data_IF_314521551214
#
_entry.id   IF_314521551214
#
_cell.length_a   1.000
_cell.length_b   1.000
_cell.length_c   1.000
_cell.angle_alpha   90.00
_cell.angle_beta   90.00
_cell.angle_gamma   90.00
#
_symmetry.space_group_name_H-M   'P 1'
#
loop_
_entity.id
_entity.type
_entity.pdbx_description
1 polymer ?
#
# COMPACT_ATOMS: atom_id res chain seq x y z
N UNK A 1 -19.48 8.78 -21.35
CA UNK A 1 -18.16 8.61 -21.69
C UNK A 1 -17.36 9.64 -20.23
N UNK A 2 -19.15 9.76 -19.24
CA UNK A 2 -18.94 10.45 -17.98
C UNK A 2 -19.03 9.99 -16.83
N UNK A 3 -18.97 8.32 -17.02
CA UNK A 3 -19.82 7.61 -15.62
C UNK A 3 -18.82 7.50 -14.54
N UNK A 4 -17.44 7.67 -14.61
CA UNK A 4 -16.36 7.50 -13.37
C UNK A 4 -15.62 8.85 -13.20
N UNK A 5 -16.43 9.87 -13.19
CA UNK A 5 -15.72 11.55 -13.20
C UNK A 5 -16.14 11.33 -11.25
N UNK A 6 -17.60 11.21 -11.40
CA UNK A 6 -18.08 11.85 -10.02
C UNK A 6 -19.40 10.75 -9.74
N UNK A 7 -19.45 10.71 -8.56
CA UNK A 7 -20.52 9.09 -7.51
C UNK A 7 -20.90 10.08 -6.61
N UNK A 8 -22.17 9.89 -6.46
CA UNK A 8 -23.30 10.35 -5.31
C UNK A 8 -22.15 10.01 -3.34
N UNK A 9 -21.29 9.00 -3.92
CA UNK A 9 -20.52 8.63 -2.89
C UNK A 9 -19.08 9.26 -2.46
N UNK A 10 -18.93 10.16 -3.20
CA UNK A 10 -17.46 11.01 -3.87
C UNK A 10 -18.36 12.48 -2.48
N UNK A 11 -19.65 12.45 -2.30
CA UNK A 11 -19.90 13.33 -1.27
C UNK A 11 -20.26 12.98 -0.08
N UNK A 12 -20.30 11.51 0.14
CA UNK A 12 -20.91 10.98 1.28
C UNK A 12 -19.75 10.85 1.87
N UNK A 13 -18.79 10.63 1.74
CA UNK A 13 -17.35 10.54 1.63
C UNK A 13 -16.63 11.95 1.91
N UNK A 14 -16.59 12.64 1.26
CA UNK A 14 -16.39 13.82 1.82
C UNK A 14 -17.26 14.47 2.82
N UNK A 15 -18.36 14.06 3.29
CA UNK A 15 -19.18 14.71 4.47
C UNK A 15 -18.70 13.67 5.42
N UNK A 16 -18.38 12.77 5.76
CA UNK A 16 -17.44 11.70 6.60
C UNK A 16 -16.66 12.38 6.95
N UNK A 17 -15.48 12.58 5.98
CA UNK A 17 -14.17 13.06 6.21
C UNK A 17 -14.69 14.46 6.73
N UNK A 18 -15.14 15.59 6.68
CA UNK A 18 -15.57 16.33 7.13
C UNK A 18 -15.56 16.16 8.87
N UNK A 19 -16.86 15.41 9.22
CA UNK A 19 -17.15 14.80 10.56
C UNK A 19 -15.98 14.27 11.32
N UNK A 20 -14.86 13.39 10.56
CA UNK A 20 -13.98 13.32 11.13
C UNK A 20 -12.64 13.53 11.75
N UNK A 21 -12.90 14.84 10.94
CA UNK A 21 -11.73 15.87 10.51
C UNK A 21 -11.58 17.41 10.96
N UNK A 22 -13.06 17.31 10.89
CA UNK A 22 -13.05 18.68 10.77
C UNK A 22 -13.12 20.09 9.24
N UNK A 23 -13.98 21.30 9.27
CA UNK A 23 -13.62 21.91 7.61
C UNK A 23 -12.39 21.89 7.59
N UNK A 24 -11.43 22.52 8.24
CA UNK A 24 -10.02 22.46 7.79
C UNK A 24 -9.31 22.09 7.07
N UNK A 25 -9.96 20.69 7.17
CA UNK A 25 -9.34 19.42 6.21
C UNK A 25 -9.95 19.67 4.90
N UNK A 26 -10.77 20.33 4.36
CA UNK A 26 -11.43 20.54 3.16
C UNK A 26 -10.23 22.04 2.80
N UNK A 27 -10.23 22.83 3.58
CA UNK A 27 -9.47 23.82 3.17
C UNK A 27 -7.90 23.46 2.58
N UNK A 28 -7.69 22.59 3.16
CA UNK A 28 -5.89 22.00 3.01
C UNK A 28 -5.80 21.57 1.54
N UNK A 29 -6.97 20.68 0.91
CA UNK A 29 -7.12 19.76 -0.42
C UNK A 29 -7.89 21.24 -1.78
N UNK A 30 -7.86 22.34 -1.42
CA UNK A 30 -7.64 23.58 -2.24
C UNK A 30 -6.24 24.22 -2.65
N UNK A 31 -5.19 23.57 -2.13
CA UNK A 31 -4.14 24.12 -2.34
C UNK A 31 -3.53 23.44 -3.97
N UNK A 32 -3.28 24.50 -4.81
CA UNK A 32 -3.05 24.03 -6.64
C UNK A 32 -1.76 22.98 -6.38
N UNK A 33 -0.87 23.21 -5.68
CA UNK A 33 -0.10 22.35 -5.70
C UNK A 33 -0.20 20.80 -5.43
N UNK A 34 0.25 20.07 -6.48
CA UNK A 34 -0.16 18.74 -6.45
C UNK A 34 0.46 17.82 -5.48
N UNK A 35 1.99 18.01 -5.50
CA UNK A 35 2.94 17.86 -4.08
C UNK A 35 2.35 17.58 -2.91
N UNK A 36 2.00 19.06 -2.51
CA UNK A 36 1.26 19.40 -1.10
C UNK A 36 -0.31 18.56 -1.01
N UNK A 37 -0.92 18.24 -1.83
CA UNK A 37 -2.14 17.78 -1.90
C UNK A 37 -1.64 16.07 -1.31
N UNK A 38 -0.80 15.54 -1.98
CA UNK A 38 -0.37 14.26 -1.91
C UNK A 38 0.51 14.24 -0.41
N UNK A 39 1.50 14.85 -0.01
CA UNK A 39 1.79 15.11 1.28
C UNK A 39 0.55 15.20 2.59
N UNK A 40 0.12 16.05 2.02
CA UNK A 40 -0.95 15.80 3.12
C UNK A 40 -2.19 15.19 3.29
N UNK A 41 -2.47 14.02 2.52
CA UNK A 41 -3.09 12.85 2.04
C UNK A 41 -2.33 12.05 3.69
N UNK A 42 -1.42 12.09 3.13
CA UNK A 42 -0.55 10.65 4.21
C UNK A 42 -0.26 11.68 5.51
N UNK A 43 0.00 12.86 5.63
CA UNK A 43 0.31 13.12 6.99
C UNK A 43 -1.04 13.15 7.78
N UNK A 44 -2.55 12.94 6.99
CA UNK A 44 -3.54 12.96 7.67
C UNK A 44 -4.50 11.70 7.49
N UNK A 45 -3.87 10.95 7.22
CA UNK A 45 -4.19 9.50 7.44
C UNK A 45 -4.72 8.83 8.71
N UNK A 46 -6.31 8.24 8.73
CA UNK A 46 -6.74 7.92 9.93
C UNK A 46 -6.89 6.78 9.88
N UNK A 47 -5.86 6.56 10.85
CA UNK A 47 -5.20 4.97 10.78
C UNK A 47 -6.09 3.63 10.98
N UNK A 48 -7.30 4.28 12.34
CA UNK A 48 -8.10 3.67 12.38
C UNK A 48 -9.40 3.48 11.59
N UNK A 49 -9.49 3.73 9.99
CA UNK A 49 -10.27 3.66 8.97
C UNK A 49 -9.90 2.56 7.98
N UNK A 50 -8.47 2.12 8.30
CA UNK A 50 -8.04 1.15 7.44
C UNK A 50 -7.99 -0.18 7.28
N UNK A 51 -7.77 -1.56 6.79
CA UNK A 51 -8.33 -2.28 6.98
C UNK A 51 -7.39 -3.19 7.39
N UNK A 52 -6.27 -2.93 7.34
CA UNK A 52 -4.70 -3.00 7.63
C UNK A 52 -4.47 -3.24 9.49
N UNK A 53 -5.70 -2.53 10.56
CA UNK A 53 -5.79 -2.50 11.31
C UNK A 53 -5.69 -3.40 12.26
N UNK A 54 -6.57 -4.39 11.49
CA UNK A 54 -7.44 -5.72 11.97
C UNK A 54 -6.04 -6.95 12.10
N UNK A 55 -5.70 -7.30 13.20
CA UNK A 55 -4.51 -8.60 13.03
C UNK A 55 -4.99 -9.34 12.77
N UNK A 56 -5.85 -10.04 12.78
CA UNK A 56 -6.13 -11.60 12.44
C UNK A 56 -6.04 -10.85 10.31
N UNK A 57 -5.96 -9.93 9.79
CA UNK A 57 -6.02 -9.85 8.94
C UNK A 57 -4.13 -9.55 8.08
N UNK A 58 -3.63 -9.06 9.24
CA UNK A 58 -2.14 -9.09 8.90
C UNK A 58 -1.60 -10.51 9.35
N UNK A 59 -1.78 -11.18 10.13
CA UNK A 59 -1.65 -12.14 10.45
C UNK A 59 -1.85 -13.80 9.09
N UNK A 60 -2.94 -13.17 8.33
CA UNK A 60 -3.93 -13.42 6.93
C UNK A 60 -2.48 -13.81 6.50
N UNK A 61 -2.23 -11.71 6.35
CA UNK A 61 -1.23 -11.53 5.35
C UNK A 61 0.19 -12.13 5.03
N UNK A 62 0.55 -12.60 6.67
CA UNK A 62 1.57 -13.48 7.20
C UNK A 62 1.75 -14.29 6.31
N UNK A 63 1.02 -15.26 6.80
CA UNK A 63 0.50 -16.40 6.31
C UNK A 63 0.79 -16.51 4.50
N UNK A 64 -0.27 -15.56 4.59
CA UNK A 64 -0.08 -15.73 2.62
C UNK A 64 1.43 -15.96 2.26
N UNK A 65 2.22 -14.90 2.50
CA UNK A 65 3.39 -14.41 2.09
C UNK A 65 4.65 -15.79 2.99
N UNK A 66 4.35 -15.88 3.93
CA UNK A 66 5.55 -16.73 4.65
C UNK A 66 5.28 -17.65 4.83
N UNK A 67 3.82 -18.66 4.99
CA UNK A 67 3.35 -19.98 5.26
C UNK A 67 3.05 -19.82 6.48
N UNK A 68 3.65 -18.38 7.64
CA UNK A 68 3.78 -18.88 8.80
C UNK A 68 2.84 -17.51 9.32
N UNK A 69 1.71 -17.60 10.23
CA UNK A 69 0.79 -16.10 10.60
C UNK A 69 1.73 -14.90 11.67
N UNK A 70 2.68 -15.40 12.02
CA UNK A 70 3.63 -14.58 13.56
C UNK A 70 5.09 -14.60 12.17
N UNK A 71 4.95 -14.75 11.39
CA UNK A 71 5.79 -14.31 10.71
C UNK A 71 6.38 -13.25 9.72
N UNK A 72 6.73 -12.04 9.64
CA UNK A 72 6.45 -10.92 8.60
C UNK A 72 7.29 -11.15 7.56
N UNK A 73 6.83 -10.53 6.73
CA UNK A 73 7.70 -10.56 5.36
C UNK A 73 9.43 -9.99 5.55
N UNK A 74 9.20 -8.66 5.90
CA UNK A 74 10.89 -8.65 6.04
C UNK A 74 11.63 -9.68 6.94
N UNK A 75 10.75 -10.67 7.96
CA UNK A 75 11.82 -11.75 8.18
C UNK A 75 11.87 -12.72 7.03
N UNK A 76 10.66 -13.00 6.63
CA UNK A 76 11.36 -13.87 5.57
C UNK A 76 12.26 -13.36 4.20
N UNK A 77 11.86 -12.57 4.31
CA UNK A 77 13.05 -11.82 2.71
C UNK A 77 14.61 -11.71 3.29
N UNK A 78 14.31 -11.60 4.62
CA UNK A 78 15.88 -11.41 5.39
C UNK A 78 16.65 -12.81 5.45
N UNK A 79 16.05 -13.94 5.40
CA UNK A 79 16.19 -15.38 5.47
C UNK A 79 16.36 -15.78 4.52
N UNK A 80 15.67 -15.67 3.58
CA UNK A 80 15.77 -16.32 2.01
C UNK A 80 16.53 -15.41 1.21
N UNK A 81 16.31 -13.94 1.49
CA UNK A 81 16.94 -13.41 0.10
C UNK A 81 18.09 -12.31 0.52
N UNK A 82 18.12 -12.08 1.74
CA UNK A 82 18.91 -10.97 2.00
C UNK A 82 20.15 -11.23 2.85
N UNK A 83 20.35 -12.47 3.68
CA UNK A 83 21.06 -13.04 4.47
C UNK A 83 22.82 -13.46 3.70
N UNK A 84 22.49 -13.19 2.69
CA UNK A 84 23.20 -14.20 1.80
C UNK A 84 24.40 -13.42 0.80
N UNK A 85 24.47 -11.36 1.42
CA UNK A 85 25.54 -10.92 1.06
C UNK A 85 26.44 -9.80 1.69
N UNK A 86 27.67 -10.45 1.66
CA UNK A 86 28.85 -9.75 2.58
C UNK A 86 28.99 -8.15 2.95
N UNK A 87 27.89 -7.19 1.73
CA UNK A 87 27.69 -6.07 1.72
C UNK A 87 27.04 -5.86 0.44
N UNK A 88 25.65 -5.37 0.68
CA UNK A 88 24.69 -5.30 -0.19
C UNK A 88 23.91 -3.64 0.17
N UNK A 89 23.48 -3.03 -1.02
CA UNK A 89 22.87 -2.26 -0.58
C UNK A 89 21.32 -2.29 -1.11
N UNK A 90 20.34 -2.25 0.04
CA UNK A 90 18.91 -1.52 -0.41
C UNK A 90 18.49 -0.30 -0.36
N UNK A 91 17.93 -0.15 -1.91
CA UNK A 91 17.19 1.19 -1.74
C UNK A 91 15.39 1.01 -1.63
N UNK A 92 15.06 1.68 -0.77
CA UNK A 92 13.47 1.35 -0.06
C UNK A 92 13.13 3.22 -0.54
N UNK A 93 11.91 3.08 -1.88
CA UNK A 93 11.73 4.18 -2.15
C UNK A 93 10.16 3.93 -1.70
N UNK A 94 9.48 5.21 -1.63
CA UNK A 94 8.25 5.85 -0.31
C UNK A 94 8.33 5.09 0.58
N UNK A 95 9.18 5.29 1.74
CA UNK A 95 9.29 4.67 2.80
C UNK A 95 8.96 5.06 3.90
N UNK A 96 8.15 6.75 3.87
CA UNK A 96 6.79 6.78 4.76
C UNK A 96 8.05 6.84 5.89
N UNK A 97 7.21 6.39 7.01
CA UNK A 97 8.08 6.65 8.19
C UNK A 97 9.36 5.66 8.78
N UNK A 98 9.55 4.58 7.70
CA UNK A 98 10.77 3.92 7.92
C UNK A 98 10.18 2.87 8.79
N UNK A 99 9.02 2.20 9.14
CA UNK A 99 8.89 1.04 10.13
C UNK A 99 9.19 -0.16 9.26
N UNK A 100 9.50 -0.45 8.33
CA UNK A 100 10.00 -1.21 7.61
C UNK A 100 11.11 -1.63 7.32
N UNK A 101 12.09 -0.80 7.08
CA UNK A 101 13.19 -0.63 6.80
C UNK A 101 13.66 -0.72 7.94
N UNK A 102 13.44 -0.15 9.23
CA UNK A 102 13.87 -0.15 10.43
C UNK A 102 14.26 -1.54 10.67
N UNK A 103 13.22 -2.48 10.63
CA UNK A 103 13.28 -3.54 11.28
C UNK A 103 13.76 -4.80 10.28
N UNK A 104 14.25 -4.24 8.82
CA UNK A 104 15.15 -4.82 8.09
C UNK A 104 16.56 -4.48 8.29
N UNK A 105 16.79 -3.50 8.86
CA UNK A 105 18.18 -3.14 9.59
C UNK A 105 18.41 -3.53 10.04
N UNK A 106 17.87 -4.23 11.61
CA UNK A 106 17.87 -4.11 12.78
C UNK A 106 18.12 -5.89 12.53
N UNK A 107 17.53 -6.83 11.26
CA UNK A 107 17.29 -8.00 10.88
C UNK A 107 18.65 -8.55 10.67
N UNK A 108 19.42 -7.44 9.39
CA UNK A 108 20.18 -7.27 8.18
C UNK A 108 21.32 -6.39 8.73
N UNK A 109 22.44 -6.44 9.66
CA UNK A 109 23.08 -5.26 10.21
C UNK A 109 24.27 -5.35 9.31
N UNK A 110 24.68 -6.29 7.88
CA UNK A 110 25.61 -5.79 7.17
C UNK A 110 24.87 -5.31 6.06
N UNK A 111 23.72 -4.84 5.87
CA UNK A 111 22.86 -4.26 4.64
C UNK A 111 22.82 -2.81 5.07
N UNK A 112 23.42 -2.16 3.69
CA UNK A 112 23.20 -0.53 3.92
C UNK A 112 21.58 -0.40 3.24
N UNK A 113 20.63 0.31 4.16
CA UNK A 113 19.54 0.70 3.45
C UNK A 113 19.44 2.11 3.63
N UNK A 114 19.08 2.60 2.52
CA UNK A 114 18.34 4.02 2.17
C UNK A 114 17.01 4.23 1.81
N UNK A 115 16.33 5.32 2.60
CA UNK A 115 15.09 4.71 2.16
C UNK A 115 14.92 6.30 1.91
N UNK A 116 13.39 6.63 0.82
CA UNK A 116 13.72 7.41 0.15
C UNK A 116 11.94 7.96 0.13
N UNK A 117 11.67 9.73 0.63
CA UNK A 117 10.30 9.81 0.17
C UNK A 117 10.15 11.19 0.53
N UNK A 118 9.62 11.66 0.18
CA UNK A 118 9.05 13.43 -0.16
C UNK A 118 8.65 13.80 0.75
N UNK A 119 8.01 13.26 1.52
CA UNK A 119 6.95 14.10 2.55
C UNK A 119 7.91 14.00 4.34
N UNK A 120 8.58 15.59 4.02
CA UNK A 120 9.66 15.64 5.24
C UNK A 120 9.19 15.03 6.71
N UNK A 121 8.32 15.26 7.12
CA UNK A 121 7.34 15.14 8.39
C UNK A 121 7.68 13.58 8.43
N UNK A 122 7.60 12.69 7.44
CA UNK A 122 7.69 11.36 7.74
C UNK A 122 9.11 11.18 7.71
N UNK A 123 10.04 11.44 6.69
CA UNK A 123 11.27 11.59 7.25
C UNK A 123 12.00 11.58 8.67
N UNK A 124 11.44 13.05 9.13
CA UNK A 124 12.03 13.50 10.28
C UNK A 124 11.55 12.05 11.33
N UNK A 125 10.39 11.71 11.07
CA UNK A 125 9.81 10.50 12.05
C UNK A 125 11.07 9.40 12.13
N UNK A 126 11.32 8.76 10.58
CA UNK A 126 12.28 7.72 10.36
C UNK A 126 13.38 7.80 10.95
N UNK A 127 13.90 9.23 10.62
CA UNK A 127 15.46 9.15 11.66
C UNK A 127 15.39 9.25 12.78
N UNK A 128 14.27 10.18 13.79
CA UNK A 128 14.08 9.80 15.02
C UNK A 128 14.07 8.35 15.61
N UNK A 129 13.35 7.84 14.83
CA UNK A 129 13.49 6.08 15.03
C UNK A 129 14.84 5.56 14.84
N UNK A 130 15.46 5.84 14.00
CA UNK A 130 17.01 5.22 13.63
C UNK A 130 17.95 5.80 14.56
N UNK A 131 17.76 7.38 15.03
CA UNK A 131 18.72 7.71 16.27
C UNK A 131 18.35 6.84 17.58
N UNK A 132 17.19 6.36 18.11
CA UNK A 132 16.53 5.73 19.10
C UNK A 132 17.31 4.21 19.00
N UNK A 133 16.99 3.77 18.00
CA UNK A 133 17.31 2.23 18.15
C UNK A 133 18.62 1.74 17.84
N UNK A 134 19.89 3.63 17.94
CA UNK A 134 21.20 3.78 17.54
C UNK A 134 21.51 2.49 16.27
N UNK A 135 20.47 2.39 15.25
CA UNK A 135 21.19 2.00 14.05
C UNK A 135 22.22 2.96 13.23
N UNK A 136 23.06 2.45 12.30
CA UNK A 136 24.36 2.69 11.42
C UNK A 136 24.34 2.44 10.08
N UNK A 137 23.63 1.87 9.84
CA UNK A 137 23.05 0.92 8.38
C UNK A 137 21.96 1.33 7.78
N UNK A 138 21.32 2.29 8.00
CA UNK A 138 20.40 2.88 7.62
C UNK A 138 20.23 4.43 7.70
N UNK A 139 19.96 4.98 6.54
CA UNK A 139 19.69 6.92 6.41
C UNK A 139 18.54 6.84 5.91
N UNK A 140 17.58 7.97 6.01
CA UNK A 140 16.48 7.91 5.69
C UNK A 140 16.35 9.60 4.65
N UNK A 141 16.17 9.98 3.68
CA UNK A 141 16.49 10.86 2.92
C UNK A 141 15.27 11.26 2.23
N UNK A 142 14.88 12.87 2.19
CA UNK A 142 13.85 13.44 1.76
C UNK A 142 14.34 14.10 0.58
N UNK A 143 13.82 13.03 -0.42
CA UNK A 143 14.03 13.08 -1.78
C UNK A 143 12.66 13.15 -3.01
N UNK A 144 12.61 14.01 -4.10
CA UNK A 144 11.70 12.98 -4.89
C UNK A 144 12.36 12.17 -6.02
N UNK A 145 11.98 11.13 -6.19
CA UNK A 145 12.52 9.71 -6.43
C UNK A 145 12.74 10.18 -8.52
N UNK A 146 11.74 11.32 -8.69
CA UNK A 146 12.08 11.59 -10.15
C UNK A 146 13.10 12.20 -10.73
N UNK A 147 14.01 12.97 -9.62
CA UNK A 147 15.02 13.86 -9.46
C UNK A 147 16.80 12.84 -8.84
N UNK A 148 15.99 11.56 -8.49
CA UNK A 148 17.16 10.75 -8.26
C UNK A 148 17.97 10.53 -9.42
N UNK A 149 18.93 10.10 -9.41
CA UNK A 149 19.85 9.26 -9.99
C UNK A 149 20.36 8.43 -9.22
N UNK A 150 20.80 6.94 -9.89
CA UNK A 150 21.53 6.01 -9.71
C UNK A 150 22.37 5.11 -10.30
N UNK A 151 23.57 5.09 -9.80
CA UNK A 151 24.71 4.69 -10.81
C UNK A 151 24.28 3.31 -11.70
N UNK A 152 24.57 3.08 -12.51
CA UNK A 152 24.74 1.99 -12.97
C UNK A 152 25.45 0.74 -12.32
N UNK A 153 24.20 -0.77 -12.31
CA UNK A 153 24.71 -1.92 -11.71
C UNK A 153 24.54 -1.16 -10.08
N UNK A 154 24.73 -0.44 -9.22
CA UNK A 154 25.09 -0.07 -8.15
C UNK A 154 24.08 -0.83 -7.11
N UNK A 155 23.01 -1.04 -7.42
CA UNK A 155 21.62 -1.15 -6.19
C UNK A 155 21.80 -2.86 -6.32
N UNK A 156 21.65 -3.60 -5.12
CA UNK A 156 21.61 -4.61 -4.57
C UNK A 156 20.20 -5.18 -4.73
N UNK A 157 19.30 -4.86 -3.92
CA UNK A 157 18.20 -4.66 -3.48
C UNK A 157 16.86 -3.52 -3.79
N UNK A 158 16.31 -2.98 -4.52
CA UNK A 158 14.56 -1.95 -4.48
C UNK A 158 14.11 -2.35 -3.88
N UNK A 159 13.33 -2.07 -2.84
CA UNK A 159 11.94 -2.50 -1.96
C UNK A 159 10.83 -0.94 -2.21
N UNK A 160 9.76 -1.49 -2.38
CA UNK A 160 8.68 -1.08 -2.83
C UNK A 160 7.58 -1.41 -1.53
N UNK A 161 6.96 -0.70 -0.75
CA UNK A 161 6.11 -1.50 -0.40
C UNK A 161 4.83 -0.22 0.23
N UNK A 162 3.90 -0.56 -0.31
CA UNK A 162 2.95 0.34 -0.90
C UNK A 162 3.49 1.92 -0.97
N UNK A 163 3.87 2.12 -2.50
CA UNK A 163 4.31 3.18 -3.29
C UNK A 163 4.62 2.96 -4.31
N UNK A 164 5.29 1.50 -4.98
CA UNK A 164 5.10 1.73 -6.70
C UNK A 164 3.65 2.41 -7.25
N UNK A 165 2.66 2.25 -6.52
CA UNK A 165 1.21 2.64 -7.31
C UNK A 165 1.09 4.44 -7.25
N UNK A 166 2.08 4.81 -6.57
CA UNK A 166 1.78 6.22 -6.68
C UNK A 166 2.73 7.00 -8.16
N UNK A 167 3.58 6.07 -8.60
CA UNK A 167 4.60 6.30 -9.65
C UNK A 167 3.72 6.10 -10.84
N UNK A 168 3.88 7.41 -11.48
CA UNK A 168 3.37 7.44 -13.07
C UNK A 168 4.28 6.56 -14.11
N UNK A 169 3.88 6.29 -14.98
CA UNK A 169 4.58 6.26 -16.06
C UNK A 169 5.29 5.05 -15.81
N UNK A 170 4.96 4.00 -15.17
CA UNK A 170 5.75 2.67 -14.71
C UNK A 170 6.54 2.09 -15.67
N UNK A 171 6.18 1.88 -16.84
CA UNK A 171 6.76 1.42 -17.72
C UNK A 171 8.31 2.59 -17.96
N UNK A 172 8.26 3.36 -17.77
CA UNK A 172 9.52 4.31 -18.24
C UNK A 172 10.60 4.45 -16.98
N UNK A 173 9.79 4.50 -16.02
CA UNK A 173 10.18 4.07 -14.53
C UNK A 173 11.30 3.81 -14.36
N UNK A 174 10.44 2.43 -14.62
CA UNK A 174 11.02 0.61 -14.30
C UNK A 174 12.60 1.02 -15.20
N UNK A 175 12.06 0.91 -16.84
CA UNK A 175 13.26 0.84 -17.84
C UNK A 175 14.10 1.77 -18.05
N UNK A 176 13.76 2.53 -17.52
CA UNK A 176 15.43 3.98 -17.23
C UNK A 176 15.96 4.46 -16.22
N UNK A 177 14.94 4.23 -14.89
CA UNK A 177 15.75 4.48 -13.73
C UNK A 177 15.86 3.06 -12.95
N UNK A 178 14.99 2.23 -12.80
CA UNK A 178 14.99 1.15 -11.65
C UNK A 178 16.22 -0.18 -12.48
N UNK A 179 15.77 -0.50 -13.47
CA UNK A 179 16.44 -1.70 -14.76
C UNK A 179 17.75 -1.18 -14.65
N UNK A 180 18.63 -0.30 -15.22
CA UNK A 180 19.94 0.12 -15.23
C UNK A 180 21.04 0.11 -13.71
N UNK A 181 20.13 0.72 -12.99
CA UNK A 181 20.67 0.48 -11.60
C UNK A 181 20.62 -0.35 -10.47
N UNK A 182 20.25 -1.27 -11.10
CA UNK A 182 19.95 -3.01 -10.43
C UNK A 182 20.77 -3.74 -10.84
N UNK A 183 21.95 -4.07 -9.76
CA UNK A 183 22.89 -5.56 -10.53
C UNK A 183 22.32 -6.32 -10.84
N UNK A 184 23.13 -6.51 -12.00
CA UNK A 184 22.88 -8.16 -12.59
C UNK A 184 22.62 -9.67 -11.59
N UNK A 185 21.48 -10.17 -11.46
CA UNK A 185 21.10 -11.12 -10.12
C UNK A 185 20.61 -10.12 -9.16
N UNK A 186 20.54 -8.66 -9.38
CA UNK A 186 19.83 -8.21 -7.83
C UNK A 186 18.29 -8.27 -7.96
N UNK A 187 17.49 -7.43 -7.07
CA UNK A 187 16.32 -8.28 -6.89
C UNK A 187 15.18 -6.95 -6.18
N UNK A 188 13.79 -7.02 -7.10
CA UNK A 188 13.06 -6.01 -6.98
C UNK A 188 12.05 -6.80 -5.93
N UNK A 189 11.98 -5.62 -4.54
CA UNK A 189 10.89 -6.97 -3.63
C UNK A 189 9.67 -5.49 -3.71
N UNK A 190 8.50 -6.05 -3.66
CA UNK A 190 6.87 -5.10 -3.81
C UNK A 190 6.38 -5.82 -2.79
N UNK A 191 5.31 -5.09 -2.05
CA UNK A 191 4.40 -5.25 -1.31
C UNK A 191 3.28 -4.64 -1.81
N UNK A 192 2.38 -4.44 -2.98
CA UNK A 192 1.93 -3.44 -3.73
C UNK A 192 0.53 -3.74 -3.84
N UNK A 193 -0.57 -2.57 -4.38
CA UNK A 193 -1.83 -2.57 -4.60
C UNK A 193 -1.22 -2.72 -6.15
N UNK A 194 -2.18 -3.53 -6.89
CA UNK A 194 -1.62 -3.83 -8.31
C UNK A 194 -3.04 -3.71 -8.90
N UNK A 195 -4.24 -3.78 -8.15
CA UNK A 195 -5.40 -3.49 -8.92
C UNK A 195 -5.48 -2.54 -9.94
N UNK A 196 -7.05 -1.98 -10.58
CA UNK A 196 -7.43 -1.36 -11.36
C UNK A 196 -6.85 0.01 -10.88
N UNK A 197 -6.05 1.16 -11.78
CA UNK A 197 -5.83 2.28 -11.81
C UNK A 197 -7.18 3.18 -11.51
N UNK A 198 -6.64 3.89 -10.31
CA UNK A 198 -7.23 4.97 -9.53
C UNK A 198 -8.48 3.77 -8.83
N UNK A 199 -8.27 3.03 -8.05
CA UNK A 199 -9.42 2.12 -7.65
C UNK A 199 -10.38 2.10 -8.51
N UNK A 200 -10.68 2.00 -9.96
CA UNK A 200 -11.78 1.96 -10.44
C UNK A 200 -12.59 0.80 -10.37
N UNK A 201 -12.86 -0.02 -9.48
CA UNK A 201 -13.54 -1.26 -9.52
C UNK A 201 -14.58 -1.46 -10.00
N UNK A 202 -14.46 -2.48 -11.02
CA UNK A 202 -15.86 -2.88 -11.63
C UNK A 202 -17.12 -2.82 -11.09
N UNK A 203 -17.99 -2.78 -12.08
CA UNK A 203 -19.15 -3.44 -11.45
C UNK A 203 -19.70 -4.31 -10.47
N UNK A 204 -18.92 -5.70 -11.45
CA UNK A 204 -19.69 -6.67 -10.47
C UNK A 204 -19.16 -7.27 -9.19
N UNK A 205 -17.28 -6.21 -9.27
CA UNK A 205 -16.60 -6.50 -7.67
C UNK A 205 -17.34 -6.04 -6.63
N UNK A 206 -18.16 -4.48 -7.44
CA UNK A 206 -18.27 -3.44 -6.59
C UNK A 206 -20.43 -4.54 -5.67
N UNK A 207 -20.95 -4.79 -7.02
CA UNK A 207 -21.94 -5.81 -6.61
C UNK A 207 -22.09 -6.70 -5.73
N UNK A 208 -20.74 -7.75 -5.74
CA UNK A 208 -20.44 -8.46 -5.00
C UNK A 208 -20.19 -8.28 -3.87
N UNK A 209 -19.26 -6.98 -3.53
CA UNK A 209 -18.83 -6.47 -2.20
C UNK A 209 -19.97 -5.91 -1.49
N UNK A 210 -21.05 -4.78 -1.82
CA UNK A 210 -22.46 -5.12 -1.23
C UNK A 210 -23.03 -5.70 -0.96
N UNK A 211 -23.27 -7.44 -1.66
CA UNK A 211 -23.71 -8.44 -1.56
C UNK A 211 -23.05 -9.22 0.06
N UNK A 212 -21.55 -9.37 0.15
CA UNK A 212 -21.23 -9.76 1.54
C UNK A 212 -21.61 -8.66 2.49
N UNK A 213 -20.90 -7.57 2.37
CA UNK A 213 -21.55 -6.32 3.24
C UNK A 213 -22.76 -6.26 3.91
N UNK A 214 -24.18 -6.98 3.15
CA UNK A 214 -25.50 -6.94 3.41
C UNK A 214 -25.84 -8.22 4.29
N UNK A 215 -25.22 -9.48 3.66
CA UNK A 215 -24.99 -10.42 4.02
C UNK A 215 -24.21 -11.09 5.88
N UNK A 216 -23.44 -10.72 5.78
CA UNK A 216 -22.76 -11.11 6.29
C UNK A 216 -22.08 -10.13 7.78
N UNK A 217 -22.24 -8.47 7.52
CA UNK A 217 -22.07 -7.68 8.74
C UNK A 217 -23.55 -7.26 9.40
N UNK A 218 -23.46 -6.98 10.54
CA UNK A 218 -24.53 -6.65 11.30
C UNK A 218 -24.74 -5.52 11.03
N UNK A 219 -26.10 -4.58 11.42
CA UNK A 219 -26.07 -3.08 11.71
C UNK A 219 -25.30 -2.60 12.02
N UNK A 220 -24.75 -3.34 13.51
CA UNK A 220 -24.19 -2.35 14.40
C UNK A 220 -22.54 -2.19 13.94
N UNK A 221 -22.05 -3.51 13.57
CA UNK A 221 -20.72 -3.15 12.87
C UNK A 221 -20.54 -2.71 11.62
N UNK A 222 -21.67 -1.93 10.83
CA UNK A 222 -21.65 -0.95 9.71
C UNK A 222 -21.89 0.15 10.27
N UNK A 223 -21.54 0.90 11.66
CA UNK A 223 -21.26 1.88 11.82
C UNK A 223 -19.84 2.61 11.84
N UNK A 224 -19.95 3.81 10.69
CA UNK A 224 -18.87 4.30 10.21
C UNK A 224 -18.41 4.90 11.53
N UNK A 225 -17.36 4.96 11.58
CA UNK A 225 -16.25 5.99 12.25
C UNK A 225 -16.02 7.04 12.61
N UNK A 226 -16.22 7.39 14.11
CA UNK A 226 -16.33 8.89 14.39
C UNK A 226 -17.87 9.33 13.79
N UNK A 227 -19.17 8.58 13.33
CA UNK A 227 -19.97 9.20 12.84
C UNK A 227 -21.53 8.43 13.46
N UNK A 228 -22.74 8.83 13.09
CA UNK A 228 -23.70 8.23 13.30
C UNK A 228 -24.50 7.16 11.71
N UNK A 229 -23.82 7.08 11.13
CA UNK A 229 -23.61 6.61 9.49
C UNK A 229 -23.62 5.04 9.79
N UNK A 230 -24.91 4.20 9.15
CA UNK A 230 -24.44 3.05 9.03
C UNK A 230 -24.19 2.88 7.30
N UNK A 231 -23.14 2.04 7.32
CA UNK A 231 -22.92 1.87 5.95
C UNK A 231 -23.67 0.56 5.34
N UNK A 232 -24.44 0.85 4.04
CA UNK A 232 -25.43 0.33 3.32
C UNK A 232 -24.50 0.10 2.15
N UNK A 233 -23.51 0.25 1.84
CA UNK A 233 -23.14 -0.22 0.36
C UNK A 233 -21.94 0.14 0.58
N UNK A 234 -20.60 -0.27 -0.48
CA UNK A 234 -19.43 -0.32 -0.62
C UNK A 234 -19.03 0.94 -1.00
N UNK A 235 -18.45 1.99 -1.08
CA UNK A 235 -18.58 3.07 -1.30
C UNK A 235 -17.61 3.75 -2.61
N UNK A 236 -17.90 3.68 -4.00
CA UNK A 236 -17.28 3.64 -4.87
C UNK A 236 -16.26 5.04 -4.93
N UNK A 237 -15.09 5.34 -5.44
CA UNK A 237 -14.53 6.65 -5.78
C UNK A 237 -14.41 7.45 -7.03
N UNK A 238 -15.17 8.06 -7.02
CA UNK A 238 -14.90 9.32 -8.29
C UNK A 238 -13.42 9.85 -8.73
N UNK A 239 -12.94 10.01 -9.92
CA UNK A 239 -11.82 9.98 -10.59
C UNK A 239 -11.75 11.52 -10.03
N UNK A 240 -12.34 12.24 -10.32
CA UNK A 240 -12.37 13.88 -9.43
C UNK A 240 -12.05 14.03 -8.27
N UNK A 241 -12.75 13.22 -7.44
CA UNK A 241 -11.82 13.44 -5.43
C UNK A 241 -10.92 12.86 -5.55
N UNK A 242 -10.67 11.35 -5.91
CA UNK A 242 -8.77 11.11 -5.81
C UNK A 242 -8.20 12.20 -6.61
N UNK A 243 -7.98 12.97 -7.82
CA UNK A 243 -7.46 13.51 -8.19
C UNK A 243 -6.85 14.83 -7.22
N UNK A 244 -8.48 15.10 -6.93
CA UNK A 244 -8.30 16.27 -5.55
C UNK A 244 -7.33 16.01 -4.79
N UNK A 245 -7.78 14.99 -4.09
CA UNK A 245 -7.52 14.23 -2.20
C UNK A 245 -6.09 13.99 -2.76
N UNK A 246 -5.23 13.26 -3.94
CA UNK A 246 -4.35 12.55 -4.06
C UNK A 246 -4.14 12.18 -5.27
N UNK A 247 -3.80 13.05 -5.99
CA UNK A 247 -3.33 13.30 -7.45
C UNK A 247 -2.25 11.79 -8.05
N UNK A 248 -1.53 11.35 -6.99
CA UNK A 248 -1.03 10.31 -7.55
C UNK A 248 -1.31 8.36 -7.05
N UNK A 249 -2.39 8.79 -6.24
CA UNK A 249 -3.38 7.35 -5.93
C UNK A 249 -3.35 6.62 -7.16
N UNK A 250 -2.74 5.17 -7.47
CA UNK A 250 -2.86 4.35 -7.72
C UNK A 250 -3.20 4.59 -9.56
N UNK A 251 -2.23 5.67 -9.65
CA UNK A 251 -2.29 6.11 -10.87
C UNK A 251 -2.38 5.48 -12.10
N UNK A 252 -1.43 4.45 -12.25
CA UNK A 252 -0.93 3.40 -13.47
C UNK A 252 -0.82 2.42 -12.82
N UNK A 253 -1.32 1.73 -11.29
CA UNK A 253 -0.88 0.54 -10.66
C UNK A 253 -1.72 -0.63 -11.86
N UNK A 254 -2.13 -0.64 -12.53
CA UNK A 254 -2.31 -1.81 -13.31
C UNK A 254 -1.43 -2.35 -14.23
N UNK A 255 -0.68 -1.18 -14.48
CA UNK A 255 1.09 -1.23 -15.48
C UNK A 255 1.90 -2.26 -14.81
N UNK A 256 1.67 -2.03 -13.09
CA UNK A 256 3.02 -2.59 -12.21
C UNK A 256 3.44 -3.95 -12.73
N UNK A 257 2.81 -4.95 -12.39
CA UNK A 257 3.00 -6.37 -12.46
C UNK A 257 3.05 -6.89 -14.13
N UNK A 258 2.22 -5.92 -15.46
CA UNK A 258 2.71 -6.51 -16.80
C UNK A 258 4.31 -5.79 -17.12
N UNK A 259 4.42 -4.95 -16.59
CA UNK A 259 5.57 -4.10 -16.52
C UNK A 259 7.09 -4.71 -16.37
N UNK A 260 6.61 -4.91 -14.57
CA UNK A 260 7.39 -5.86 -14.01
C UNK A 260 8.09 -7.48 -14.94
N UNK A 261 6.94 -8.36 -15.40
CA UNK A 261 7.23 -9.21 -16.16
C UNK A 261 7.85 -8.93 -17.13
N UNK A 262 7.52 -8.10 -17.93
CA UNK A 262 8.44 -8.07 -19.28
C UNK A 262 10.15 -7.90 -18.74
N UNK A 263 10.26 -7.10 -17.87
CA UNK A 263 11.43 -6.70 -17.81
C UNK A 263 12.65 -7.55 -16.77
N UNK A 264 11.86 -8.38 -15.80
CA UNK A 264 12.64 -9.03 -14.81
C UNK A 264 11.90 -10.44 -14.86
N UNK A 265 12.32 -10.95 -13.97
CA UNK A 265 12.40 -12.70 -13.69
C UNK A 265 11.91 -12.45 -12.48
N UNK A 266 9.89 -13.50 -12.74
CA UNK A 266 9.02 -13.68 -11.55
C UNK A 266 10.10 -14.75 -10.71
N UNK A 267 10.52 -14.17 -9.12
CA UNK A 267 11.31 -15.36 -8.07
C UNK A 267 9.87 -16.07 -7.06
N UNK A 268 9.19 -15.00 -6.85
CA UNK A 268 8.16 -15.48 -5.94
C UNK A 268 6.74 -14.13 -6.02
N UNK A 269 6.08 -14.94 -6.10
CA UNK A 269 4.44 -14.12 -6.38
C UNK A 269 3.46 -15.06 -5.11
N UNK A 270 2.88 -13.84 -3.95
CA UNK A 270 2.30 -14.23 -3.54
C UNK A 270 0.58 -13.23 -3.71
N UNK A 271 -0.32 -13.92 -4.26
CA UNK A 271 -1.70 -12.95 -3.97
C UNK A 271 -2.08 -12.91 -2.73
N UNK A 272 -2.11 -11.73 -2.29
CA UNK A 272 -3.34 -10.93 -1.29
C UNK A 272 -4.20 -10.97 -0.86
N UNK A 273 -5.24 -10.98 -2.21
CA UNK A 273 -6.56 -10.07 -2.02
C UNK A 273 -6.69 -8.97 -1.74
N UNK A 274 -7.85 -8.38 -0.96
CA UNK A 274 -7.93 -6.94 -1.26
C UNK A 274 -9.19 -6.78 -1.63
N UNK A 275 -9.42 -7.67 -2.65
CA UNK A 275 -10.56 -6.82 -3.59
C UNK A 275 -12.11 -6.75 -3.21
N UNK A 276 -12.04 -7.89 -2.05
CA UNK A 276 -13.53 -7.64 -1.09
C UNK A 276 -12.81 -7.12 0.34
N UNK A 277 -12.14 -7.54 0.69
CA UNK A 277 -12.03 -6.95 2.18
C UNK A 277 -11.61 -5.51 2.06
N UNK A 278 -10.98 -4.93 1.05
CA UNK A 278 -10.69 -3.62 1.50
C UNK A 278 -11.76 -2.38 1.32
N UNK A 279 -12.91 -2.71 0.35
CA UNK A 279 -13.80 -2.20 -0.02
C UNK A 279 -15.12 -2.51 1.24
N UNK A 280 -15.17 -4.06 1.74
CA UNK A 280 -16.43 -4.02 2.78
C UNK A 280 -15.87 -3.57 4.11
N UNK A 281 -14.60 -3.57 4.31
CA UNK A 281 -14.40 -3.16 6.15
C UNK A 281 -13.79 -1.61 5.68
N UNK A 282 -13.89 -1.27 4.52
CA UNK A 282 -13.07 0.17 4.65
C UNK A 282 -14.37 1.55 5.41
N UNK A 283 -13.74 2.00 6.37
CA UNK A 283 -14.34 2.84 7.27
C UNK A 283 -15.07 2.52 8.70
N UNK A 284 -15.32 1.10 8.40
CA UNK A 284 -15.71 0.23 9.55
C UNK A 284 -14.58 -0.90 10.37
N UNK A 285 -13.97 -1.09 9.80
CA UNK A 285 -12.29 -1.68 10.22
C UNK A 285 -12.54 -1.99 11.91
N UNK A 286 -12.62 -0.86 13.06
CA UNK A 286 -12.45 -0.30 13.79
C UNK A 286 -13.27 -1.38 14.55
N UNK A 287 -14.38 -2.15 14.26
CA UNK A 287 -15.21 -3.23 14.91
C UNK A 287 -14.37 -4.34 15.05
N UNK A 288 -13.46 -4.47 14.15
CA UNK A 288 -12.98 -6.25 13.78
C UNK A 288 -11.40 -5.85 14.33
N UNK A 289 -10.93 -5.01 15.55
CA UNK A 289 -9.81 -4.90 15.97
C UNK A 289 -9.65 -5.77 16.95
N UNK A 290 -10.44 -6.46 17.76
CA UNK A 290 -10.67 -7.17 18.84
C UNK A 290 -10.92 -8.53 18.95
N UNK A 291 -10.40 -9.71 18.30
CA UNK A 291 -10.85 -10.98 17.58
C UNK A 291 -11.61 -11.71 18.38
N UNK A 292 -12.47 -12.82 17.38
CA UNK A 292 -13.50 -13.33 16.92
C UNK A 292 -14.87 -13.05 16.74
N UNK A 293 -14.43 -12.46 15.48
CA UNK A 293 -15.51 -12.03 14.97
C UNK A 293 -16.08 -12.74 13.83
N UNK A 294 -16.94 -13.97 13.80
CA UNK A 294 -17.42 -14.38 13.01
C UNK A 294 -17.91 -13.80 11.66
N UNK A 295 -18.31 -12.26 11.75
CA UNK A 295 -18.65 -12.00 10.51
C UNK A 295 -17.01 -11.76 9.91
N UNK A 296 -15.92 -11.26 10.48
CA UNK A 296 -15.03 -11.21 9.60
C UNK A 296 -14.45 -12.43 9.01
N UNK A 297 -14.65 -13.49 9.67
CA UNK A 297 -13.96 -14.91 8.67
C UNK A 297 -15.10 -15.26 7.52
N UNK A 298 -16.31 -14.69 7.87
CA UNK A 298 -17.11 -14.63 6.77
C UNK A 298 -16.88 -14.02 4.89
N UNK A 299 -16.51 -12.42 5.61
CA UNK A 299 -15.87 -11.86 4.53
C UNK A 299 -14.17 -12.31 4.07
N UNK A 300 -13.94 -13.55 4.58
CA UNK A 300 -12.12 -13.57 4.30
C UNK A 300 -12.74 -14.97 3.45
N UNK A 301 -13.82 -15.78 3.98
CA UNK A 301 -14.17 -16.62 3.05
C UNK A 301 -14.76 -16.38 1.67
N UNK A 302 -15.77 -14.86 1.77
CA UNK A 302 -15.82 -14.73 0.28
C UNK A 302 -14.64 -14.02 -0.30
N UNK A 303 -13.86 -13.42 0.35
CA UNK A 303 -12.41 -12.72 -0.82
C UNK A 303 -12.09 -14.11 -1.42
N UNK A 304 -11.84 -15.27 -0.42
CA UNK A 304 -10.72 -16.36 -0.85
C UNK A 304 -11.94 -17.32 -2.12
N UNK A 305 -13.30 -16.52 -2.39
CA UNK A 305 -14.33 -17.60 -2.84
C UNK A 305 -13.90 -16.55 -3.96
N UNK A 306 -13.73 -15.27 -3.94
CA UNK A 306 -13.95 -14.17 -5.43
C UNK A 306 -12.23 -14.44 -6.26
N UNK A 307 -11.52 -14.65 -5.41
CA UNK A 307 -10.29 -14.93 -5.62
C UNK A 307 -9.94 -16.46 -6.75
N UNK A 308 -10.94 -17.07 -6.83
CA UNK A 308 -10.77 -18.23 -7.73
C UNK A 308 -11.16 -17.91 -8.80
N UNK A 309 -11.48 -16.89 -9.29
CA UNK A 309 -11.88 -16.69 -10.54
C UNK A 309 -11.50 -15.16 -10.94
N UNK A 310 -10.60 -14.37 -9.77
CA UNK A 310 -10.43 -13.14 -10.09
C UNK A 310 -8.99 -12.92 -9.60
N UNK A 311 -8.31 -11.81 -10.61
CA UNK A 311 -6.93 -11.51 -10.40
C UNK A 311 -6.95 -10.42 -9.06
N UNK A 312 -6.17 -11.04 -8.02
CA UNK A 312 -5.77 -10.07 -6.64
C UNK A 312 -5.39 -8.81 -7.03
N UNK A 313 -5.85 -8.14 -5.89
CA UNK A 313 -5.53 -6.76 -5.83
C UNK A 313 -4.55 -5.96 -5.63
N UNK A 314 -4.01 -6.85 -4.18
CA UNK A 314 -2.64 -6.75 -3.56
C UNK A 314 -1.86 -8.19 -4.18
N UNK A 315 -0.57 -7.73 -3.67
CA UNK A 315 0.06 -9.02 -4.09
C UNK A 315 1.54 -8.20 -2.99
N UNK A 316 2.18 -9.55 -2.57
CA UNK A 316 3.93 -9.48 -2.54
C UNK A 316 4.54 -10.28 -3.10
N UNK A 317 5.87 -9.60 -4.35
CA UNK A 317 6.30 -10.23 -4.96
C UNK A 317 7.66 -10.18 -5.04
N UNK A 318 8.84 -10.74 -5.66
CA UNK A 318 10.29 -10.59 -5.77
C UNK A 318 10.29 -10.50 -7.13
N UNK A 319 11.20 -9.90 -8.10
CA UNK A 319 11.82 -10.14 -9.48
C UNK A 319 13.12 -10.05 -9.32
N UNK A 320 13.83 -10.71 -10.34
CA UNK A 320 15.36 -10.66 -10.60
C UNK A 320 15.84 -10.12 -12.07
N UNK A 321 16.94 -9.61 -11.70
CA UNK A 321 17.12 -8.92 -13.34
C UNK A 321 18.11 -9.76 -13.50
N UNK A 322 18.04 -10.41 -14.85
CA UNK A 322 18.68 -10.95 -15.90
C UNK A 322 20.34 -10.76 -16.21
#
# INVERSE_FOLDING_TARGET
MFNNWLFFDDFVEMWIKIRQRGFSFILSKFNFNSNHRTITSFSTSFQHANWWIIPRLRERQNYLITGHRDMSYESYISDKYLSLTESAQLISIGCGSGSHEILLAIMNPRLKIIGYDFAQDQIHLANQKVVSENLKNIEFLKRDIYQVSFDMHSVDFFLFNASLHHISDIHNFIKEKIKPALKPGGLIIINEYVGPDRMNFSDEQMKYCDEVLNAYISKENRKILGTNIIKSHCYRLGRLRMLISDPSECVDSSSILPVLRLHFEEVDFKPLGGNVLMPVLKHIAHHFVNDHDDELQAVIDCEETYLQNHPSDFVFAIYRKK
#
